data_IF_663258849858
#
_entry.id   IF_663258849858
#
_cell.length_a   1.000
_cell.length_b   1.000
_cell.length_c   1.000
_cell.angle_alpha   90.00
_cell.angle_beta   90.00
_cell.angle_gamma   90.00
#
_symmetry.space_group_name_H-M   'P 1'
#
loop_
_entity.id
_entity.type
_entity.pdbx_description
1 polymer ?
2 non-polymer ?
3 water ?
#
# COMPACT_ATOMS: atom_id res chain seq x y z
N UNK A 27 -3.56 -12.98 4.13
CA UNK A 27 -4.38 -11.71 3.98
C UNK A 27 -5.10 -11.41 2.69
N UNK A 28 -4.39 -11.73 1.60
CA UNK A 28 -4.74 -11.21 0.29
C UNK A 28 -5.84 -12.07 -0.32
N UNK A 29 -6.95 -11.45 -0.74
CA UNK A 29 -7.99 -12.21 -1.43
C UNK A 29 -7.48 -12.80 -2.74
N UNK A 30 -8.08 -13.90 -3.20
CA UNK A 30 -7.51 -14.65 -4.33
C UNK A 30 -7.70 -13.98 -5.67
N UNK A 31 -8.64 -13.06 -5.77
CA UNK A 31 -8.90 -12.38 -7.05
C UNK A 31 -7.89 -11.30 -7.40
N UNK A 32 -6.99 -10.96 -6.48
CA UNK A 32 -6.03 -9.88 -6.71
C UNK A 32 -4.65 -10.45 -6.90
N UNK A 33 -3.93 -9.86 -7.85
CA UNK A 33 -2.49 -10.05 -7.93
C UNK A 33 -1.86 -9.26 -6.79
N UNK A 34 -0.59 -9.51 -6.51
CA UNK A 34 0.08 -8.70 -5.49
C UNK A 34 0.10 -7.22 -5.87
N UNK A 35 0.24 -6.91 -7.15
CA UNK A 35 0.21 -5.51 -7.61
C UNK A 35 -1.17 -4.90 -7.40
N UNK A 36 -2.23 -5.64 -7.71
CA UNK A 36 -3.58 -5.11 -7.51
C UNK A 36 -3.87 -4.93 -6.04
N UNK A 37 -3.34 -5.83 -5.21
CA UNK A 37 -3.50 -5.69 -3.75
C UNK A 37 -2.74 -4.47 -3.23
N UNK A 38 -1.53 -4.26 -3.73
CA UNK A 38 -0.77 -3.06 -3.40
C UNK A 38 -1.58 -1.81 -3.75
N UNK A 39 -2.16 -1.78 -4.94
CA UNK A 39 -2.95 -0.64 -5.38
C UNK A 39 -4.15 -0.44 -4.44
N UNK A 40 -4.81 -1.53 -4.05
CA UNK A 40 -5.97 -1.47 -3.17
C UNK A 40 -5.58 -0.98 -1.77
N UNK A 41 -4.44 -1.42 -1.26
CA UNK A 41 -4.07 -1.05 0.09
C UNK A 41 -3.46 0.32 0.18
N UNK A 42 -2.70 0.73 -0.84
CA UNK A 42 -1.81 1.89 -0.67
C UNK A 42 -2.02 3.04 -1.66
N UNK A 43 -2.83 2.86 -2.69
CA UNK A 43 -3.03 3.90 -3.71
C UNK A 43 -4.48 4.32 -3.81
N UNK A 44 -5.39 3.37 -3.91
CA UNK A 44 -6.80 3.71 -4.11
C UNK A 44 -7.50 3.97 -2.80
N UNK A 45 -7.24 5.14 -2.23
CA UNK A 45 -7.90 5.53 -0.99
C UNK A 45 -9.30 5.99 -1.35
N UNK A 46 -10.31 5.15 -1.10
CA UNK A 46 -11.64 5.38 -1.67
C UNK A 46 -12.39 6.51 -1.00
N UNK A 47 -11.91 6.96 0.15
CA UNK A 47 -12.41 8.15 0.83
C UNK A 47 -11.20 8.85 1.41
N UNK A 48 -11.24 10.17 1.56
CA UNK A 48 -10.18 10.88 2.27
C UNK A 48 -10.19 10.66 3.79
N UNK A 49 -11.23 10.00 4.29
CA UNK A 49 -11.40 9.62 5.70
C UNK A 49 -10.90 8.21 5.93
N UNK A 50 -9.98 8.01 6.87
CA UNK A 50 -9.44 6.67 7.14
C UNK A 50 -10.51 5.63 7.51
N UNK A 51 -11.45 5.97 8.37
CA UNK A 51 -12.44 4.98 8.79
C UNK A 51 -13.19 4.41 7.59
N UNK A 52 -13.58 5.27 6.68
CA UNK A 52 -14.27 4.81 5.46
C UNK A 52 -13.35 4.11 4.49
N UNK A 53 -12.17 4.66 4.23
CA UNK A 53 -11.26 4.02 3.30
C UNK A 53 -10.84 2.63 3.76
N UNK A 54 -10.60 2.48 5.05
CA UNK A 54 -10.15 1.20 5.62
C UNK A 54 -11.19 0.10 5.52
N UNK A 55 -12.47 0.44 5.43
CA UNK A 55 -13.50 -0.58 5.28
C UNK A 55 -13.20 -1.48 4.10
N UNK A 56 -12.66 -0.93 3.01
CA UNK A 56 -12.38 -1.75 1.83
C UNK A 56 -11.32 -2.81 2.13
N UNK A 57 -10.19 -2.37 2.66
CA UNK A 57 -9.11 -3.29 3.00
C UNK A 57 -9.60 -4.35 3.98
N UNK A 58 -10.30 -3.89 5.00
CA UNK A 58 -10.72 -4.77 6.09
C UNK A 58 -11.78 -5.77 5.67
N UNK A 59 -12.73 -5.33 4.87
CA UNK A 59 -13.73 -6.24 4.30
C UNK A 59 -13.08 -7.29 3.43
N UNK A 60 -12.05 -6.92 2.69
CA UNK A 60 -11.35 -7.89 1.85
C UNK A 60 -10.53 -8.88 2.67
N UNK A 61 -9.80 -8.41 3.67
CA UNK A 61 -8.94 -9.32 4.44
C UNK A 61 -9.60 -9.95 5.67
N UNK A 62 -10.85 -9.59 5.95
CA UNK A 62 -11.64 -10.16 7.05
C UNK A 62 -11.03 -9.92 8.42
N UNK A 63 -10.45 -8.74 8.60
CA UNK A 63 -9.88 -8.32 9.87
C UNK A 63 -9.59 -6.84 9.74
N UNK A 64 -9.74 -6.10 10.82
CA UNK A 64 -9.38 -4.68 10.82
C UNK A 64 -7.87 -4.53 10.93
N UNK A 65 -7.25 -4.01 9.88
CA UNK A 65 -5.82 -3.83 9.86
C UNK A 65 -5.43 -2.75 10.88
N UNK A 66 -4.38 -3.00 11.66
CA UNK A 66 -4.02 -2.10 12.74
C UNK A 66 -3.47 -0.75 12.27
N UNK A 67 -2.66 -0.79 11.22
CA UNK A 67 -2.02 0.40 10.65
C UNK A 67 -2.02 0.26 9.14
N UNK A 68 -2.22 1.36 8.41
CA UNK A 68 -2.08 1.33 6.96
C UNK A 68 -1.78 2.70 6.42
N UNK A 69 -0.84 2.77 5.48
CA UNK A 69 -0.49 4.00 4.80
C UNK A 69 -1.04 4.05 3.38
N UNK A 70 -1.73 5.15 3.07
CA UNK A 70 -2.10 5.49 1.71
C UNK A 70 -1.15 6.56 1.18
N UNK A 71 -0.50 6.28 0.05
CA UNK A 71 0.36 7.23 -0.62
C UNK A 71 -0.49 8.06 -1.55
N UNK A 72 -0.40 9.38 -1.44
CA UNK A 72 -1.16 10.26 -2.32
C UNK A 72 -0.35 10.53 -3.59
N UNK A 73 -0.25 9.47 -4.39
CA UNK A 73 0.48 9.48 -5.65
C UNK A 73 -0.26 8.53 -6.58
N UNK A 74 0.18 8.47 -7.83
CA UNK A 74 -0.49 7.62 -8.80
C UNK A 74 0.19 6.25 -8.92
N UNK A 75 -0.54 5.25 -9.38
CA UNK A 75 0.05 3.93 -9.60
C UNK A 75 1.20 4.04 -10.61
N UNK A 76 1.02 4.82 -11.67
CA UNK A 76 2.07 5.03 -12.66
C UNK A 76 3.33 5.62 -12.00
N UNK A 77 3.17 6.54 -11.06
CA UNK A 77 4.32 7.10 -10.37
C UNK A 77 5.06 6.03 -9.57
N UNK A 78 4.34 5.13 -8.92
CA UNK A 78 5.00 4.06 -8.17
C UNK A 78 5.71 3.09 -9.11
N UNK A 79 5.08 2.75 -10.23
CA UNK A 79 5.76 1.94 -11.23
C UNK A 79 7.07 2.62 -11.64
N UNK A 80 7.05 3.93 -11.85
CA UNK A 80 8.29 4.66 -12.17
C UNK A 80 9.33 4.49 -11.06
N UNK A 81 8.89 4.52 -9.80
CA UNK A 81 9.82 4.27 -8.69
C UNK A 81 10.47 2.88 -8.77
N UNK A 82 9.74 1.88 -9.24
CA UNK A 82 10.34 0.57 -9.50
C UNK A 82 11.53 0.62 -10.45
N UNK A 83 11.60 1.66 -11.28
CA UNK A 83 12.73 1.88 -12.18
C UNK A 83 13.91 2.58 -11.54
N UNK A 84 13.79 3.06 -10.30
CA UNK A 84 14.91 3.70 -9.60
C UNK A 84 15.91 2.63 -9.16
N UNK A 85 17.12 3.05 -8.75
CA UNK A 85 18.11 2.02 -8.45
C UNK A 85 17.66 1.02 -7.39
N UNK A 86 18.06 -0.23 -7.54
CA UNK A 86 17.78 -1.24 -6.52
C UNK A 86 18.48 -0.93 -5.21
N UNK A 87 17.81 -1.24 -4.11
CA UNK A 87 18.42 -1.15 -2.79
C UNK A 87 17.93 -2.29 -1.93
N UNK A 88 18.65 -2.54 -0.85
CA UNK A 88 18.23 -3.50 0.13
C UNK A 88 16.95 -3.04 0.79
N UNK A 89 16.03 -3.98 0.96
CA UNK A 89 14.78 -3.67 1.64
C UNK A 89 15.00 -3.50 3.14
N UNK A 90 14.58 -2.36 3.72
CA UNK A 90 14.70 -2.18 5.18
C UNK A 90 14.18 -3.33 6.04
N UNK A 91 13.09 -3.97 5.64
CA UNK A 91 12.52 -5.06 6.45
C UNK A 91 13.19 -6.42 6.25
N UNK A 92 14.02 -6.57 5.22
CA UNK A 92 14.66 -7.85 4.95
C UNK A 92 15.99 -7.64 4.26
N UNK A 93 17.06 -7.81 5.03
CA UNK A 93 18.44 -7.65 4.57
C UNK A 93 18.86 -8.63 3.48
N UNK A 94 18.02 -9.64 3.20
CA UNK A 94 18.28 -10.59 2.12
C UNK A 94 17.62 -10.21 0.80
N UNK A 95 16.81 -9.15 0.77
CA UNK A 95 16.10 -8.78 -0.47
C UNK A 95 16.65 -7.49 -1.04
N UNK A 96 16.82 -7.50 -2.36
CA UNK A 96 17.42 -6.42 -3.12
C UNK A 96 16.47 -5.89 -4.20
N UNK A 97 15.17 -6.16 -4.05
CA UNK A 97 14.16 -5.71 -5.01
C UNK A 97 13.42 -4.46 -4.52
N UNK A 98 14.02 -3.69 -3.62
CA UNK A 98 13.41 -2.46 -3.14
C UNK A 98 13.95 -1.23 -3.88
N UNK A 99 13.17 -0.15 -3.81
CA UNK A 99 13.41 1.07 -4.58
C UNK A 99 12.91 2.25 -3.78
N UNK A 100 13.73 3.30 -3.70
CA UNK A 100 13.40 4.51 -2.96
C UNK A 100 12.70 5.49 -3.88
N UNK A 101 11.70 6.18 -3.35
CA UNK A 101 10.89 7.10 -4.13
C UNK A 101 11.62 8.30 -4.71
N UNK A 102 12.73 8.69 -4.11
CA UNK A 102 13.56 9.80 -4.60
C UNK A 102 13.07 11.10 -4.00
N UNK A 103 11.79 11.40 -4.24
CA UNK A 103 11.13 12.59 -3.70
C UNK A 103 10.11 12.16 -2.66
N UNK A 104 9.76 13.11 -1.79
CA UNK A 104 8.66 12.91 -0.85
C UNK A 104 7.33 13.01 -1.57
N UNK A 105 6.32 12.37 -0.99
CA UNK A 105 4.95 12.51 -1.45
C UNK A 105 4.05 12.77 -0.23
N UNK A 106 2.89 13.39 -0.45
CA UNK A 106 1.91 13.44 0.61
C UNK A 106 1.35 12.05 0.85
N UNK A 107 1.07 11.74 2.10
CA UNK A 107 0.49 10.45 2.42
C UNK A 107 -0.41 10.60 3.62
N UNK A 108 -1.20 9.57 3.88
CA UNK A 108 -2.07 9.52 5.05
C UNK A 108 -1.83 8.20 5.75
N UNK A 109 -1.51 8.24 7.03
CA UNK A 109 -1.38 7.03 7.86
C UNK A 109 -2.70 6.85 8.59
N UNK A 110 -3.27 5.65 8.51
CA UNK A 110 -4.48 5.29 9.24
C UNK A 110 -4.11 4.37 10.38
N UNK A 111 -4.57 4.68 11.60
CA UNK A 111 -4.32 3.87 12.79
C UNK A 111 -5.62 3.47 13.45
N UNK A 112 -5.78 2.17 13.72
CA UNK A 112 -7.00 1.68 14.35
C UNK A 112 -7.19 2.24 15.78
N UNK A 113 -8.30 2.92 16.02
CA UNK A 113 -8.63 3.45 17.35
C UNK A 113 -9.67 2.60 18.06
N UNK A 114 -10.53 1.94 17.29
CA UNK A 114 -11.66 1.21 17.85
C UNK A 114 -11.77 -0.12 17.13
N UNK A 115 -11.27 -1.20 17.76
CA UNK A 115 -11.45 -2.53 17.16
C UNK A 115 -12.90 -3.00 17.13
N UNK A 116 -13.18 -3.98 16.30
CA UNK A 116 -14.53 -4.55 16.21
C UNK A 116 -14.43 -5.86 15.42
N UNK A 117 -13.76 -6.88 15.99
CA UNK A 117 -13.48 -8.12 15.25
C UNK A 117 -14.73 -8.93 14.84
N UNK A 118 -15.82 -8.81 15.59
CA UNK A 118 -17.10 -9.45 15.23
C UNK A 118 -18.00 -8.58 14.35
N UNK A 119 -17.64 -7.30 14.18
CA UNK A 119 -18.29 -6.45 13.19
C UNK A 119 -17.29 -5.47 12.58
N UNK A 120 -16.57 -5.97 11.57
CA UNK A 120 -15.47 -5.24 10.92
C UNK A 120 -15.87 -3.83 10.49
N UNK A 121 -17.11 -3.66 10.05
CA UNK A 121 -17.64 -2.35 9.64
C UNK A 121 -17.59 -1.26 10.73
N UNK A 122 -17.58 -1.66 12.00
CA UNK A 122 -17.54 -0.71 13.13
C UNK A 122 -16.13 -0.30 13.57
N UNK A 123 -15.09 -0.82 12.91
CA UNK A 123 -13.73 -0.36 13.21
C UNK A 123 -13.57 1.11 12.85
N UNK A 124 -12.95 1.88 13.74
CA UNK A 124 -12.69 3.29 13.50
C UNK A 124 -11.21 3.57 13.53
N UNK A 125 -10.82 4.59 12.76
CA UNK A 125 -9.42 4.94 12.56
C UNK A 125 -9.15 6.42 12.83
N UNK A 126 -7.94 6.68 13.28
CA UNK A 126 -7.37 8.01 13.26
C UNK A 126 -6.63 8.17 11.95
N UNK A 127 -6.40 9.43 11.60
CA UNK A 127 -5.74 9.78 10.32
C UNK A 127 -4.66 10.81 10.57
N UNK A 128 -3.47 10.53 10.04
CA UNK A 128 -2.30 11.39 10.18
C UNK A 128 -1.74 11.74 8.79
N UNK A 129 -1.86 13.01 8.35
CA UNK A 129 -1.25 13.44 7.10
C UNK A 129 0.25 13.69 7.28
N UNK A 130 1.03 13.40 6.24
CA UNK A 130 2.48 13.62 6.32
C UNK A 130 3.01 13.74 4.91
N UNK A 131 4.25 14.20 4.79
CA UNK A 131 4.95 14.25 3.51
C UNK A 131 6.25 13.54 3.75
N UNK A 132 6.42 12.37 3.12
CA UNK A 132 7.54 11.48 3.42
C UNK A 132 8.01 10.74 2.17
N UNK A 133 9.22 10.21 2.24
CA UNK A 133 9.74 9.29 1.22
C UNK A 133 9.12 7.92 1.47
N UNK A 134 9.12 7.08 0.43
CA UNK A 134 8.76 5.68 0.62
C UNK A 134 9.70 4.75 -0.12
N UNK A 135 9.71 3.50 0.35
CA UNK A 135 10.45 2.42 -0.27
C UNK A 135 9.47 1.29 -0.58
N UNK A 136 9.44 0.89 -1.85
CA UNK A 136 8.60 -0.21 -2.31
C UNK A 136 9.45 -1.36 -2.83
N UNK A 137 8.93 -2.58 -2.67
CA UNK A 137 9.47 -3.74 -3.35
C UNK A 137 8.69 -3.94 -4.63
N UNK A 138 9.40 -4.25 -5.72
CA UNK A 138 8.79 -4.49 -7.03
C UNK A 138 9.19 -5.84 -7.56
N UNK A 139 8.34 -6.42 -8.39
CA UNK A 139 8.59 -7.73 -8.99
C UNK A 139 8.02 -7.72 -10.39
N UNK A 140 8.40 -8.73 -11.16
CA UNK A 140 7.78 -8.95 -12.44
C UNK A 140 6.29 -9.20 -12.23
N UNK A 141 5.48 -8.74 -13.17
CA UNK A 141 4.01 -8.84 -13.06
C UNK A 141 3.54 -10.28 -13.07
N UNK A 142 2.32 -10.48 -12.57
CA UNK A 142 1.61 -11.76 -12.69
C UNK A 142 1.34 -12.01 -14.18
N UNK A 143 1.88 -13.10 -14.71
CA UNK A 143 1.83 -13.36 -16.16
C UNK A 143 0.43 -13.46 -16.73
N UNK A 144 -0.45 -14.16 -16.02
CA UNK A 144 -1.82 -14.38 -16.49
C UNK A 144 -2.78 -13.23 -16.18
N UNK A 145 -2.53 -12.48 -15.11
CA UNK A 145 -3.55 -11.57 -14.58
C UNK A 145 -3.23 -10.09 -14.54
N UNK A 146 -1.96 -9.71 -14.41
CA UNK A 146 -1.60 -8.29 -14.49
C UNK A 146 -1.55 -7.85 -15.95
N UNK A 147 -1.97 -6.61 -16.24
CA UNK A 147 -1.98 -6.16 -17.63
C UNK A 147 -0.55 -6.04 -18.18
N UNK A 148 -0.36 -6.34 -19.47
CA UNK A 148 0.98 -6.27 -20.06
C UNK A 148 1.63 -4.87 -20.09
N UNK A 149 0.85 -3.81 -19.93
CA UNK A 149 1.35 -2.43 -19.90
C UNK A 149 2.57 -2.26 -18.98
N UNK A 150 2.50 -2.88 -17.80
CA UNK A 150 3.54 -2.72 -16.78
C UNK A 150 4.21 -4.06 -16.48
N UNK A 151 5.34 -4.34 -17.13
CA UNK A 151 6.02 -5.61 -16.82
C UNK A 151 6.56 -5.72 -15.40
N UNK A 152 6.86 -4.57 -14.78
CA UNK A 152 7.39 -4.50 -13.42
C UNK A 152 6.43 -3.69 -12.57
N UNK A 153 6.07 -4.23 -11.41
CA UNK A 153 5.00 -3.63 -10.61
C UNK A 153 5.37 -3.62 -9.15
N UNK A 154 4.85 -2.64 -8.40
CA UNK A 154 5.03 -2.66 -6.94
C UNK A 154 4.18 -3.74 -6.31
N UNK A 155 4.76 -4.46 -5.36
CA UNK A 155 4.08 -5.56 -4.67
C UNK A 155 4.07 -5.43 -3.15
N UNK A 156 4.78 -4.46 -2.59
CA UNK A 156 4.88 -4.33 -1.14
C UNK A 156 5.38 -2.96 -0.78
N UNK A 157 4.72 -2.30 0.18
CA UNK A 157 5.22 -1.06 0.74
C UNK A 157 6.09 -1.42 1.93
N UNK A 158 7.40 -1.21 1.81
CA UNK A 158 8.31 -1.64 2.85
C UNK A 158 8.56 -0.64 3.95
N UNK A 159 8.63 0.65 3.62
CA UNK A 159 8.96 1.65 4.63
C UNK A 159 8.54 3.02 4.18
N UNK A 160 8.20 3.85 5.17
CA UNK A 160 7.97 5.26 5.00
C UNK A 160 9.03 5.98 5.83
N UNK A 161 9.65 7.02 5.27
CA UNK A 161 10.73 7.74 5.97
C UNK A 161 10.46 9.23 5.98
X LIG B 1 7.58 -8.75 -0.17
X LIG B 1 2.17 -11.62 2.87
X LIG B 1 8.79 -8.22 0.11
X LIG B 1 9.71 -8.11 -0.89
X LIG B 1 7.60 -8.29 1.93
X LIG B 1 2.12 -12.85 2.38
X LIG B 1 9.43 -8.50 -2.13
X LIG B 1 7.25 -9.14 -1.41
X LIG B 1 -1.02 -12.63 3.15
X LIG B 1 -0.98 -13.55 2.33
X LIG B 1 -2.10 -13.82 1.62
X LIG B 1 -2.14 -14.82 0.71
X LIG B 1 -3.26 -15.03 0.04
X LIG B 1 -1.02 -15.63 0.50
X LIG B 1 0.13 -15.37 1.24
X LIG B 1 0.14 -14.30 2.17
X LIG B 1 1.35 -14.04 2.98
X LIG B 1 2.85 -12.95 1.28
X LIG B 1 3.36 -11.73 1.06
X LIG B 1 2.95 -10.91 2.04
X LIG B 1 3.34 -9.48 2.14
X LIG B 1 4.83 -9.32 2.44
X LIG B 1 5.36 -10.42 3.21
X LIG B 1 3.22 -8.78 0.76
X LIG B 1 2.63 -7.38 0.73
X LIG B 1 2.75 -6.72 2.00
X LIG B 1 4.58 -8.50 0.30
X LIG B 1 5.45 -9.32 1.05
X LIG B 1 6.85 -8.78 0.96
X LIG B 1 8.78 -7.95 1.42
X LIG B 1 8.18 -9.04 -2.43
X LIG B 1 10.95 -7.60 -0.67
#
# INVERSE_FOLDING_TARGET
>A
MVPKLFTSQICLLLLLGLLAVEGSLHMKPPQFTWAQWFETQHINMTSQQCTNAMQVINNYQRRCKNQNTFLLTTFANVVNVCGNPNMTCPSNKTRKNCHHSGSQVPLIHCNLTTPSPQNISNCRYAQTPANMFYIVACDNRDQRRDPPQYPVVPVHLDRII
>B hetero
1 5J9 C4 C14 C5 C6 C8 C13 N1 N3 O2T C2T N3T C4T N4T C5T C6T N1T C15 N12 N11 N10 C3' C2' O2' C4' C5' O5' O4' C1' N9 N7 C2 N6
#
